data_IF_034865994747
#
_entry.id   IF_034865994747
#
_cell.length_a   1.000
_cell.length_b   1.000
_cell.length_c   1.000
_cell.angle_alpha   90.00
_cell.angle_beta   90.00
_cell.angle_gamma   90.00
#
_symmetry.space_group_name_H-M   'P 1'
#
loop_
_entity.id
_entity.type
_entity.pdbx_description
1 polymer ?
#
# COMPACT_ATOMS: atom_id res chain seq x y z
N UNK A 1 8.54 -0.10 7.44
CA UNK A 1 9.26 -0.81 6.02
C UNK A 1 8.84 -0.48 4.61
N UNK A 2 7.51 -0.04 4.54
CA UNK A 2 7.37 0.20 3.12
C UNK A 2 7.75 2.42 2.39
N UNK A 3 7.49 2.33 3.68
CA UNK A 3 8.49 4.40 3.45
C UNK A 3 9.58 4.17 3.44
N UNK A 4 10.49 3.03 4.28
CA UNK A 4 11.94 2.78 3.85
C UNK A 4 12.72 2.38 2.62
N UNK A 5 12.15 1.50 2.22
CA UNK A 5 12.20 1.11 0.78
C UNK A 5 11.69 1.97 -0.14
N UNK A 6 10.92 3.15 0.53
CA UNK A 6 10.38 4.10 -0.76
C UNK A 6 11.59 5.34 -1.15
N UNK A 7 12.04 5.73 0.15
CA UNK A 7 11.81 7.17 0.72
C UNK A 7 13.64 6.81 1.07
N UNK A 8 14.04 6.07 1.87
CA UNK A 8 15.71 6.08 2.37
C UNK A 8 16.77 5.87 0.69
N UNK A 9 15.72 5.31 -0.05
CA UNK A 9 17.08 4.94 -1.44
C UNK A 9 17.05 5.87 -2.91
N UNK A 10 16.32 7.50 -2.06
CA UNK A 10 16.13 8.43 -2.73
C UNK A 10 17.20 10.03 -1.99
N UNK A 11 17.01 10.62 -2.64
CA UNK A 11 17.67 12.19 -1.75
C UNK A 11 16.85 12.60 -0.64
N UNK A 12 15.87 12.31 -0.24
CA UNK A 12 14.14 13.16 0.55
C UNK A 12 14.47 12.72 2.05
N UNK A 13 15.05 11.00 2.25
CA UNK A 13 15.32 11.15 3.61
C UNK A 13 16.90 10.58 3.90
N UNK A 14 17.31 10.22 4.86
CA UNK A 14 18.54 10.08 5.50
C UNK A 14 18.29 9.34 6.80
N UNK A 15 19.07 8.28 6.86
CA UNK A 15 18.75 7.41 8.21
C UNK A 15 19.99 7.54 8.91
N UNK A 16 20.14 7.99 9.90
CA UNK A 16 21.31 9.21 10.35
C UNK A 16 22.03 7.43 11.14
N UNK A 17 21.42 6.38 11.66
CA UNK A 17 21.51 5.41 12.75
C UNK A 17 22.65 4.81 11.68
N UNK A 18 24.04 4.83 11.37
CA UNK A 18 25.02 4.31 10.57
C UNK A 18 25.16 2.66 11.21
N UNK A 19 25.33 2.04 12.69
CA UNK A 19 25.12 1.07 12.87
C UNK A 19 24.15 -0.03 12.56
N UNK A 20 23.09 0.61 12.30
CA UNK A 20 21.54 -0.04 12.14
C UNK A 20 22.51 -1.18 10.09
N UNK A 21 21.96 -2.09 10.24
CA UNK A 21 22.51 -3.00 9.34
C UNK A 21 21.50 -3.29 8.23
N UNK A 22 20.28 -2.74 8.72
CA UNK A 22 18.96 -3.04 7.88
C UNK A 22 18.76 -1.53 7.02
N UNK A 23 19.15 -0.50 7.70
CA UNK A 23 18.14 0.86 7.81
C UNK A 23 19.12 1.19 7.04
N UNK A 24 20.02 1.85 7.50
CA UNK A 24 20.97 2.83 7.10
C UNK A 24 22.05 2.23 5.37
N UNK A 25 21.59 0.96 5.11
CA UNK A 25 22.36 0.72 4.01
C UNK A 25 21.41 1.21 2.98
N UNK A 26 20.19 1.05 2.79
CA UNK A 26 19.23 1.77 2.20
C UNK A 26 18.83 2.24 1.51
N UNK A 27 20.01 3.81 2.60
CA UNK A 27 20.53 5.53 2.14
C UNK A 27 21.71 5.17 0.73
N UNK A 28 22.04 4.16 0.52
CA UNK A 28 23.09 4.36 -0.06
C UNK A 28 23.37 2.56 -1.21
N UNK A 29 21.68 2.44 -1.53
CA UNK A 29 21.32 1.20 -2.24
C UNK A 29 22.38 -0.17 -2.01
N UNK A 30 22.50 -0.21 -0.56
CA UNK A 30 24.01 -1.26 -0.39
C UNK A 30 23.19 -2.40 0.49
N UNK A 31 22.34 -3.14 -0.09
CA UNK A 31 21.48 -4.24 0.56
C UNK A 31 21.36 -5.60 -0.17
N UNK A 32 20.88 -6.48 0.45
CA UNK A 32 21.14 -8.02 -0.49
C UNK A 32 19.46 -8.30 -0.21
N UNK A 33 19.11 -9.53 -1.00
CA UNK A 33 17.87 -10.47 -0.39
C UNK A 33 18.05 -10.45 0.51
N UNK A 34 18.85 -10.61 1.64
CA UNK A 34 19.24 -10.60 3.12
C UNK A 34 18.32 -9.93 3.79
N UNK A 35 18.55 -8.96 3.48
CA UNK A 35 18.29 -7.00 4.17
C UNK A 35 16.70 -7.36 4.83
N UNK A 36 16.61 -7.06 6.56
CA UNK A 36 15.71 -7.50 7.14
C UNK A 36 13.87 -6.59 6.54
N UNK A 37 14.35 -5.43 5.93
CA UNK A 37 13.47 -4.39 5.93
C UNK A 37 12.60 -5.27 4.19
N UNK A 38 14.14 -5.16 3.58
CA UNK A 38 13.45 -6.01 2.09
C UNK A 38 12.49 -7.10 2.26
N UNK A 39 13.02 -8.18 2.82
CA UNK A 39 12.81 -9.25 3.33
C UNK A 39 11.25 -9.40 4.23
N UNK A 40 11.54 -8.66 5.21
CA UNK A 40 9.83 -8.87 6.26
C UNK A 40 9.11 -7.93 5.29
N UNK A 41 9.05 -6.91 4.27
CA UNK A 41 8.62 -6.63 3.34
C UNK A 41 7.71 -7.27 2.53
N UNK A 42 8.32 -8.33 1.80
CA UNK A 42 8.20 -9.09 1.06
C UNK A 42 7.12 -10.56 1.94
N UNK A 43 8.00 -10.78 2.88
CA UNK A 43 6.92 -11.81 3.57
C UNK A 43 5.59 -11.08 4.04
N UNK A 44 5.56 -10.22 4.33
CA UNK A 44 4.23 -10.03 4.56
C UNK A 44 3.19 -9.39 3.51
N UNK A 45 3.98 -9.13 2.49
CA UNK A 45 2.87 -8.89 0.96
C UNK A 45 2.15 -10.38 0.77
N UNK A 46 2.84 -11.46 1.22
CA UNK A 46 2.84 -12.79 0.82
C UNK A 46 2.14 -13.40 1.62
N UNK A 47 1.96 -13.06 3.06
CA UNK A 47 1.21 -13.30 3.98
C UNK A 47 -0.07 -12.63 3.89
N UNK A 48 -0.69 -11.44 3.35
CA UNK A 48 -1.56 -10.92 2.95
C UNK A 48 -2.59 -11.70 1.45
N UNK A 49 -1.70 -11.97 0.56
CA UNK A 49 -2.33 -12.83 -0.14
C UNK A 49 -2.81 -13.91 0.06
N UNK A 50 -1.92 -14.85 0.80
CA UNK A 50 -2.63 -15.91 0.90
C UNK A 50 -3.96 -15.86 2.15
N UNK A 51 -4.00 -14.86 2.99
CA UNK A 51 -5.21 -14.36 3.21
C UNK A 51 -6.27 -14.11 2.36
N UNK A 52 -6.00 -13.59 1.43
CA UNK A 52 -6.89 -12.90 0.54
C UNK A 52 -7.51 -14.23 -0.51
N UNK A 53 -6.86 -15.12 -0.68
CA UNK A 53 -6.72 -16.38 -1.43
C UNK A 53 -7.63 -17.40 -0.38
N UNK A 54 -7.44 -17.23 0.84
CA UNK A 54 -8.02 -18.32 1.92
C UNK A 54 -9.29 -17.99 1.70
N UNK A 55 -9.81 -16.65 1.68
CA UNK A 55 -10.67 -15.77 1.75
C UNK A 55 -11.96 -16.22 0.73
N UNK A 56 -11.12 -16.19 -0.57
CA UNK A 56 -11.74 -16.12 -1.58
C UNK A 56 -12.70 -17.84 -1.60
N UNK A 57 -11.81 -18.76 -1.54
CA UNK A 57 -11.66 -19.86 -1.56
C UNK A 57 -12.82 -20.32 -0.49
N UNK A 58 -12.59 -19.91 0.28
CA UNK A 58 -13.92 -20.30 1.78
C UNK A 58 -15.13 -19.38 1.22
N UNK A 59 -15.13 -18.42 0.67
CA UNK A 59 -16.24 -17.59 0.00
C UNK A 59 -16.59 -18.16 -1.30
N UNK A 60 -16.36 -18.82 -2.03
CA UNK A 60 -16.82 -19.75 -3.28
C UNK A 60 -18.56 -19.93 -3.47
N UNK A 61 -18.82 -19.46 -4.58
CA UNK A 61 -19.97 -20.02 -4.81
C UNK A 61 -21.38 -19.21 -3.80
N UNK A 62 -20.73 -17.95 -2.85
CA UNK A 62 -21.43 -17.31 -2.21
C UNK A 62 -21.84 -15.79 -3.14
N UNK A 63 -23.53 -16.02 -3.66
CA UNK A 63 -23.59 -14.84 -4.49
C UNK A 63 -24.73 -13.81 -4.49
N UNK A 64 -24.59 -13.68 -2.95
CA UNK A 64 -25.19 -13.04 -2.03
C UNK A 64 -24.68 -11.10 -2.57
N UNK A 65 -25.24 -10.39 -2.30
CA UNK A 65 -24.59 -8.97 -2.94
C UNK A 65 -23.28 -8.34 -1.77
N UNK A 66 -23.56 -9.10 -1.12
CA UNK A 66 -22.61 -8.34 0.05
C UNK A 66 -21.60 -9.10 -0.06
N UNK A 67 -21.43 -10.49 0.38
CA UNK A 67 -20.29 -11.41 -0.13
C UNK A 67 -20.06 -11.16 -1.44
N UNK A 68 -20.39 -10.86 -2.81
CA UNK A 68 -19.72 -10.37 -4.38
C UNK A 68 -18.93 -9.02 -3.75
N UNK A 69 -19.45 -7.98 -3.12
CA UNK A 69 -19.02 -7.26 -2.37
C UNK A 69 -17.62 -7.45 -1.83
N UNK A 70 -17.21 -8.77 -0.85
CA UNK A 70 -16.34 -8.74 0.02
C UNK A 70 -15.28 -9.26 -0.49
N UNK A 71 -15.77 -10.13 -1.36
CA UNK A 71 -15.28 -10.85 -2.76
C UNK A 71 -14.13 -10.13 -2.85
N UNK A 72 -14.91 -8.75 -3.82
CA UNK A 72 -14.38 -7.56 -5.20
C UNK A 72 -13.52 -6.79 -4.25
N UNK A 73 -13.55 -6.58 -3.15
CA UNK A 73 -12.41 -5.90 -2.21
C UNK A 73 -11.86 -6.85 -1.16
N UNK A 74 -11.24 -8.02 -1.46
CA UNK A 74 -10.73 -9.06 -1.14
C UNK A 74 -9.69 -9.01 -2.19
N UNK A 75 -9.91 -9.07 -3.16
CA UNK A 75 -9.47 -9.01 -4.58
C UNK A 75 -8.77 -7.76 -4.71
N UNK A 76 -8.99 -6.71 -5.28
CA UNK A 76 -8.52 -5.46 -4.69
C UNK A 76 -7.26 -5.16 -3.45
N UNK A 77 -7.48 -6.04 -2.28
CA UNK A 77 -6.18 -5.62 -1.21
C UNK A 77 -5.50 -6.98 -1.79
N UNK A 78 -5.52 -7.59 -2.66
CA UNK A 78 -4.70 -8.70 -3.35
C UNK A 78 -4.10 -8.32 -4.55
N UNK A 79 -4.51 -7.01 -5.33
CA UNK A 79 -4.02 -6.38 -6.27
C UNK A 79 -3.24 -5.63 -5.63
N UNK A 80 -3.39 -4.70 -4.45
CA UNK A 80 -2.87 -3.85 -4.05
C UNK A 80 -1.53 -4.30 -3.97
N UNK A 81 -1.49 -5.53 -3.11
CA UNK A 81 -0.06 -6.29 -2.58
C UNK A 81 0.99 -6.20 -3.72
N UNK A 82 0.01 -7.31 -4.93
CA UNK A 82 0.90 -7.42 -5.97
C UNK A 82 1.43 -6.09 -6.68
N UNK A 83 0.80 -5.39 -6.98
CA UNK A 83 1.12 -3.93 -7.58
C UNK A 83 2.36 -3.35 -6.09
N UNK A 84 2.52 -3.97 -5.40
CA UNK A 84 3.99 -3.34 -4.15
C UNK A 84 4.40 -3.89 -4.80
N UNK A 85 4.64 -5.51 -4.88
CA UNK A 85 5.90 -6.62 -5.13
C UNK A 85 5.99 -6.21 -6.74
N UNK A 86 5.12 -5.79 -7.72
CA UNK A 86 5.74 -5.72 -9.17
C UNK A 86 6.79 -4.18 -8.84
N UNK A 87 6.70 -3.37 -8.24
CA UNK A 87 7.13 -2.22 -8.23
C UNK A 87 8.44 -2.51 -7.27
N UNK A 88 8.38 -3.02 -6.10
CA UNK A 88 9.74 -3.19 -5.15
C UNK A 88 10.19 -4.11 -5.60
N UNK A 89 9.71 -5.34 -5.84
CA UNK A 89 10.80 -6.60 -6.50
C UNK A 89 10.64 -7.24 -7.98
N UNK A 90 9.99 -6.67 -8.93
CA UNK A 90 9.85 -6.87 -10.09
C UNK A 90 9.11 -8.20 -10.72
N UNK A 91 9.92 -9.34 -10.98
CA UNK A 91 9.56 -10.58 -10.87
C UNK A 91 9.14 -11.05 -9.85
N UNK A 92 8.61 -11.63 -9.47
CA UNK A 92 8.14 -12.60 -8.52
C UNK A 92 7.33 -13.62 -7.69
N UNK A 93 7.46 -14.42 -7.59
CA UNK A 93 6.38 -15.94 -7.32
C UNK A 93 4.47 -15.37 -7.05
N UNK A 94 3.98 -16.35 -7.92
CA UNK A 94 2.70 -15.94 -8.17
C UNK A 94 1.75 -17.33 -7.23
N UNK A 95 0.90 -16.70 -6.80
CA UNK A 95 -0.24 -17.49 -6.20
C UNK A 95 -1.43 -16.70 -6.37
N UNK A 96 -2.74 -17.18 -6.62
CA UNK A 96 -3.90 -17.02 -6.18
C UNK A 96 -4.76 -18.22 -5.91
N UNK A 97 -6.41 -18.27 -5.57
CA UNK A 97 -7.36 -19.25 -5.41
C UNK A 97 -7.35 -20.21 -6.05
N UNK A 98 -6.50 -20.07 -7.21
CA UNK A 98 -6.49 -21.47 -8.35
C UNK A 98 -5.79 -22.35 -8.09
N UNK A 99 -4.72 -21.65 -7.28
CA UNK A 99 -3.32 -22.55 -7.20
C UNK A 99 -2.94 -23.43 -6.02
N UNK A 100 -4.06 -23.48 -5.32
CA UNK A 100 -4.23 -24.42 -4.58
C UNK A 100 -3.11 -24.06 -3.17
N UNK A 101 -3.63 -25.01 -1.92
CA UNK A 101 -3.00 -25.19 -0.23
C UNK A 101 -1.58 -26.07 -0.81
N UNK A 102 -0.69 -25.97 -0.67
CA UNK A 102 0.85 -26.97 -0.27
C UNK A 102 2.10 -26.60 -0.38
N UNK A 103 2.68 -28.00 -0.73
CA UNK A 103 4.33 -27.39 -0.32
C UNK A 103 4.65 -27.48 -1.76
N UNK A 104 4.12 -26.57 -2.61
CA UNK A 104 4.84 -26.18 -4.22
C UNK A 104 5.85 -25.15 -4.06
N UNK A 105 6.45 -24.79 -4.96
CA UNK A 105 7.32 -23.75 -4.99
C UNK A 105 6.49 -22.87 -5.75
N UNK A 106 5.95 -22.18 -5.78
CA UNK A 106 5.38 -20.91 -6.70
C UNK A 106 5.91 -20.92 -8.06
N UNK A 107 5.81 -20.90 -9.48
CA UNK A 107 6.39 -20.00 -10.64
C UNK A 107 6.42 -18.77 -10.20
N UNK A 108 7.44 -18.07 -11.13
CA UNK A 108 7.24 -16.60 -10.93
C UNK A 108 6.95 -16.32 -12.20
N UNK A 109 6.30 -15.24 -12.33
CA UNK A 109 5.52 -14.21 -13.03
C UNK A 109 6.36 -12.97 -13.29
N UNK A 110 6.56 -12.74 -14.80
CA UNK A 110 7.07 -11.74 -15.19
C UNK A 110 6.81 -10.59 -14.81
N UNK A 111 7.05 -9.41 -14.72
CA UNK A 111 6.59 -7.92 -14.44
C UNK A 111 5.74 -7.89 -15.40
N UNK A 112 5.79 -7.79 -16.88
CA UNK A 112 5.17 -7.53 -17.77
C UNK A 112 3.47 -8.43 -17.86
N UNK A 113 3.81 -9.90 -17.15
CA UNK A 113 2.50 -10.15 -17.27
C UNK A 113 1.75 -10.21 -15.66
N UNK A 114 2.66 -9.76 -14.68
CA UNK A 114 1.55 -9.25 -13.40
C UNK A 114 1.37 -7.92 -13.30
N UNK A 115 1.59 -7.09 -14.45
CA UNK A 115 0.89 -6.19 -14.73
C UNK A 115 -0.38 -6.53 -15.22
N UNK A 116 -0.37 -7.28 -15.84
CA UNK A 116 -1.77 -7.55 -16.98
C UNK A 116 -2.67 -8.21 -16.29
N UNK A 117 -2.07 -9.24 -15.00
CA UNK A 117 -3.13 -9.58 -14.00
C UNK A 117 -3.52 -8.63 -13.03
N UNK A 118 -3.24 -7.09 -12.74
CA UNK A 118 -3.26 -6.57 -11.66
C UNK A 118 -4.15 -5.66 -12.48
N UNK A 119 -4.23 -5.58 -13.53
CA UNK A 119 -5.06 -4.43 -14.50
C UNK A 119 -6.32 -5.08 -14.64
N UNK A 120 -6.03 -6.86 -14.98
CA UNK A 120 -7.64 -7.27 -15.30
C UNK A 120 -8.41 -7.69 -13.93
N UNK A 121 -7.51 -7.69 -12.69
CA UNK A 121 -8.23 -7.86 -11.55
C UNK A 121 -9.48 -6.39 -10.97
N UNK A 122 -8.17 -5.33 -11.35
CA UNK A 122 -8.88 -4.28 -11.18
C UNK A 122 -10.06 -3.76 -12.03
N UNK A 123 -10.21 -3.72 -13.35
CA UNK A 123 -11.21 -3.80 -13.96
C UNK A 123 -12.40 -4.85 -13.75
N UNK A 124 -12.20 -6.25 -13.52
CA UNK A 124 -13.34 -6.65 -12.93
C UNK A 124 -13.64 -6.79 -11.95
N UNK A 125 -13.01 -6.08 -10.95
CA UNK A 125 -13.77 -5.91 -9.90
C UNK A 125 -14.80 -4.94 -9.68
N UNK A 126 -13.88 -3.83 -10.51
CA UNK A 126 -14.88 -1.98 -10.20
C UNK A 126 -16.26 -2.13 -10.36
N UNK A 127 -17.10 -2.65 -11.34
CA UNK A 127 -18.30 -2.71 -11.17
C UNK A 127 -19.09 -3.38 -9.61
N UNK A 128 -17.81 -3.95 -9.18
CA UNK A 128 -18.92 -4.88 -7.98
C UNK A 128 -18.61 -4.07 -6.49
N UNK A 129 -17.75 -3.15 -6.63
CA UNK A 129 -17.17 -1.75 -5.38
C UNK A 129 -18.22 -1.00 -5.16
N UNK A 130 -18.12 -0.96 -3.55
CA UNK A 130 -19.65 0.33 -3.67
C UNK A 130 -18.81 1.67 -4.36
N UNK A 131 -20.02 2.53 -4.30
CA UNK A 131 -19.63 3.40 -5.40
C UNK A 131 -18.43 4.71 -4.18
N UNK A 132 -18.04 5.66 -5.04
CA UNK A 132 -17.17 6.50 -4.19
C UNK A 132 -17.91 6.99 -2.93
N UNK A 133 -16.61 6.89 -1.84
CA UNK A 133 -17.48 6.92 -0.42
C UNK A 133 -19.02 6.62 0.45
N UNK A 134 -19.02 5.75 -0.81
CA UNK A 134 -20.88 4.80 0.24
C UNK A 134 -20.28 3.62 1.03
N UNK A 135 -18.58 3.32 0.82
CA UNK A 135 -18.68 2.15 1.69
C UNK A 135 -18.28 2.78 2.95
N UNK A 136 -18.12 1.40 4.51
CA UNK A 136 -17.65 2.01 5.35
C UNK A 136 -15.91 2.51 5.56
N UNK A 137 -15.65 3.57 6.62
CA UNK A 137 -14.35 4.01 6.37
C UNK A 137 -13.76 3.15 6.62
N UNK A 138 -12.30 2.92 6.07
CA UNK A 138 -11.32 2.21 6.06
C UNK A 138 -11.63 0.62 5.14
N UNK A 139 -12.61 0.50 4.21
CA UNK A 139 -12.97 -0.29 3.46
C UNK A 139 -12.94 0.04 2.10
N UNK A 140 -12.78 -0.77 1.11
CA UNK A 140 -12.16 -0.09 -0.41
C UNK A 140 -13.49 -0.14 -1.23
N UNK A 141 -13.25 1.15 -2.18
CA UNK A 141 -14.34 1.64 -2.94
C UNK A 141 -14.09 1.61 -4.89
N UNK A 142 -14.90 1.79 -5.47
CA UNK A 142 -14.15 2.41 -6.86
C UNK A 142 -13.42 3.26 -6.75
N UNK A 143 -13.61 4.58 -6.13
CA UNK A 143 -12.10 5.57 -5.98
C UNK A 143 -11.05 4.53 -5.75
N UNK A 144 -10.90 3.38 -4.38
CA UNK A 144 -9.73 3.21 -4.17
C UNK A 144 -8.94 2.69 -5.91
N UNK A 145 -9.70 1.75 -6.48
CA UNK A 145 -10.16 0.98 -7.53
C UNK A 145 -8.90 2.04 -8.55
N UNK A 146 -10.13 3.36 -8.80
CA UNK A 146 -8.97 3.77 -9.85
C UNK A 146 -7.94 4.79 -9.33
N UNK A 147 -7.54 4.94 -8.44
CA UNK A 147 -6.54 5.56 -8.24
C UNK A 147 -5.68 4.32 -8.25
N UNK A 148 -5.04 3.54 -7.83
CA UNK A 148 -4.70 1.92 -8.01
C UNK A 148 -4.51 1.94 -9.68
N UNK A 149 -5.18 1.79 -10.62
CA UNK A 149 -5.15 1.77 -11.79
C UNK A 149 -4.19 3.00 -12.25
N UNK A 150 -4.69 4.30 -12.25
CA UNK A 150 -4.06 5.28 -12.53
C UNK A 150 -2.29 5.34 -11.92
N UNK A 151 -2.13 4.98 -10.81
CA UNK A 151 -0.62 4.17 -10.30
C UNK A 151 -0.07 3.48 -11.07
N UNK A 152 -0.84 2.27 -11.64
CA UNK A 152 -0.45 0.97 -12.41
C UNK A 152 -0.04 1.73 -13.37
N UNK A 153 -0.95 2.31 -14.10
CA UNK A 153 -0.74 3.22 -16.14
C UNK A 153 0.08 4.30 -15.67
N UNK A 154 0.65 4.72 -15.05
CA UNK A 154 1.53 5.90 -14.68
C UNK A 154 2.72 5.45 -14.68
N UNK A 155 2.92 4.16 -14.14
CA UNK A 155 4.45 3.45 -14.31
C UNK A 155 4.81 2.04 -15.44
N UNK A 156 3.47 2.34 -16.61
CA UNK A 156 3.43 0.82 -17.58
C UNK A 156 4.52 0.57 -18.18
N UNK A 157 5.24 1.82 -18.19
CA UNK A 157 6.52 1.92 -19.30
C UNK A 157 8.01 1.22 -18.68
N UNK A 158 7.58 1.54 -17.56
CA UNK A 158 8.57 0.70 -16.72
C UNK A 158 8.44 -0.82 -16.37
N UNK A 159 7.09 -0.88 -16.26
CA UNK A 159 6.87 -2.75 -15.90
C UNK A 159 6.24 -3.37 -17.69
N UNK A 160 6.22 -2.69 -18.60
CA UNK A 160 5.80 -3.06 -19.91
C UNK A 160 6.73 -3.04 -21.14
N UNK A 161 7.65 -1.88 -20.87
CA UNK A 161 7.75 -1.53 -21.61
C UNK A 161 7.27 -0.27 -22.66
N UNK A 162 5.45 -0.04 -22.18
CA UNK A 162 4.83 0.67 -23.05
C UNK A 162 4.16 1.41 -21.87
N UNK A 163 4.25 3.04 -22.64
CA UNK A 163 3.58 4.07 -21.96
C UNK A 163 2.15 4.08 -21.76
N UNK A 164 1.20 4.55 -21.00
CA UNK A 164 0.19 4.50 -20.43
C UNK A 164 -0.33 5.47 -19.80
N UNK A 165 0.19 6.83 -20.14
CA UNK A 165 0.10 7.74 -19.50
C UNK A 165 -1.32 8.36 -19.59
N UNK A 166 -1.83 8.06 -20.47
CA UNK A 166 -3.32 8.77 -20.71
C UNK A 166 -4.74 7.86 -20.43
N UNK A 167 -4.37 6.79 -19.98
CA UNK A 167 -5.19 6.38 -19.00
C UNK A 167 -4.64 6.60 -17.64
N UNK A 168 -3.35 6.41 -17.60
CA UNK A 168 -2.98 7.24 -15.70
C UNK A 168 -3.78 8.14 -15.70
N UNK A 169 -3.96 9.45 -16.67
CA UNK A 169 -4.95 10.80 -16.21
C UNK A 169 -6.16 10.78 -15.95
N UNK A 170 -6.55 9.57 -17.27
CA UNK A 170 -8.48 9.33 -17.18
C UNK A 170 -8.89 8.73 -16.21
N UNK A 171 -8.19 8.12 -15.30
CA UNK A 171 -8.32 7.21 -13.82
C UNK A 171 -8.26 8.01 -12.69
N UNK A 172 -7.19 8.99 -12.46
CA UNK A 172 -7.44 10.11 -12.22
C UNK A 172 -8.24 11.37 -11.91
N UNK A 173 -8.53 11.57 -13.30
CA UNK A 173 -9.34 12.14 -13.35
C UNK A 173 -11.22 11.64 -13.11
N UNK A 174 -11.24 10.55 -13.03
CA UNK A 174 -12.57 9.52 -12.07
C UNK A 174 -13.01 10.00 -10.90
N UNK A 175 -11.74 10.06 -10.23
CA UNK A 175 -11.60 10.09 -8.72
C UNK A 175 -11.95 11.67 -8.58
N UNK A 176 -10.85 12.90 -9.14
CA UNK A 176 -11.27 14.07 -9.16
C UNK A 176 -13.02 14.29 -9.48
N UNK A 177 -13.75 13.99 -10.56
CA UNK A 177 -15.13 14.45 -10.96
C UNK A 177 -15.99 13.09 -9.42
N UNK A 178 -15.70 12.31 -9.05
CA UNK A 178 -16.17 11.78 -7.13
C UNK A 178 -16.17 12.62 -6.63
N UNK A 179 -15.86 13.91 -6.46
CA UNK A 179 -15.51 14.74 -5.61
C UNK A 179 -14.54 14.94 -4.32
N UNK A 180 -13.14 13.96 -4.79
CA UNK A 180 -12.43 14.36 -4.00
C UNK A 180 -11.64 15.39 -3.59
N UNK A 181 -10.89 16.45 -3.41
CA UNK A 181 -10.25 17.30 -3.55
C UNK A 181 -9.22 18.12 -2.53
N UNK A 182 -8.46 18.72 -2.83
CA UNK A 182 -7.16 19.06 -1.56
C UNK A 182 -8.12 19.44 -0.51
N UNK A 183 -7.35 19.43 0.52
CA UNK A 183 -7.30 20.01 1.38
C UNK A 183 -7.28 21.74 2.29
N UNK A 184 -8.25 22.43 2.45
CA UNK A 184 -7.76 23.58 2.05
C UNK A 184 -6.77 23.98 2.80
N UNK A 185 -6.01 23.28 4.04
CA UNK A 185 -4.63 23.19 4.57
C UNK A 185 -4.07 22.04 4.29
N UNK A 186 -2.76 21.76 4.13
CA UNK A 186 -2.08 20.88 4.09
C UNK A 186 -1.76 20.04 5.24
N UNK A 187 -1.54 20.77 6.11
CA UNK A 187 -1.17 20.25 7.60
C UNK A 187 -2.55 19.48 8.09
N UNK A 188 -3.81 19.59 7.66
CA UNK A 188 -5.09 19.08 8.31
C UNK A 188 -4.86 17.33 7.96
N UNK A 189 -4.25 17.27 7.08
CA UNK A 189 -4.01 15.70 6.48
C UNK A 189 -3.13 15.07 7.41
N UNK A 190 -2.67 15.92 8.74
CA UNK A 190 -1.37 14.85 9.43
C UNK A 190 -2.08 15.18 11.00
N UNK A 191 -3.17 16.02 11.39
CA UNK A 191 -3.97 16.06 12.74
C UNK A 191 -4.32 14.58 13.22
N UNK A 192 -4.61 14.29 14.16
CA UNK A 192 -5.50 13.52 15.13
C UNK A 192 -6.55 13.16 14.35
N UNK A 193 -7.78 14.15 13.50
CA UNK A 193 -9.12 14.38 13.06
C UNK A 193 -8.77 14.04 11.82
N UNK A 194 -7.30 13.78 11.40
CA UNK A 194 -7.55 13.63 8.97
C UNK A 194 -8.72 12.85 8.98
N UNK A 195 -9.02 11.70 9.27
CA UNK A 195 -9.98 11.32 8.97
C UNK A 195 -11.32 11.91 7.99
N UNK A 196 -11.10 13.38 8.44
CA UNK A 196 -12.16 14.33 7.89
C UNK A 196 -11.54 14.92 6.67
N UNK A 197 -10.76 14.81 6.49
CA UNK A 197 -9.69 14.97 5.59
C UNK A 197 -10.58 14.62 4.03
N UNK A 198 -11.01 16.20 2.82
CA UNK A 198 -11.57 15.37 1.68
C UNK A 198 -10.87 14.86 0.33
N UNK A 199 -9.08 14.30 0.87
CA UNK A 199 -8.54 13.86 0.26
C UNK A 199 -8.41 12.28 0.40
N UNK A 200 -9.16 12.36 1.59
CA UNK A 200 -8.50 10.74 1.57
C UNK A 200 -9.57 9.58 1.13
N UNK A 201 -8.99 8.70 0.14
CA UNK A 201 -10.01 7.88 -0.59
C UNK A 201 -9.82 6.18 -0.01
N UNK A 202 -8.47 5.60 0.61
CA UNK A 202 -8.29 4.63 1.31
C UNK A 202 -7.75 4.98 2.74
N UNK A 203 -8.32 5.15 3.51
CA UNK A 203 -7.47 4.88 4.50
C UNK A 203 -7.08 3.76 5.35
N UNK A 204 -5.65 3.84 5.60
CA UNK A 204 -5.51 2.07 6.53
C UNK A 204 -5.57 2.82 8.00
N UNK A 205 -6.33 2.06 8.78
CA UNK A 205 -7.20 2.38 10.04
C UNK A 205 -5.92 2.00 11.03
N UNK A 206 -5.56 2.87 11.83
CA UNK A 206 -4.83 2.60 13.38
C UNK A 206 -5.46 2.93 14.17
N UNK A 207 -6.07 2.77 15.01
CA UNK A 207 -6.68 2.85 16.64
C UNK A 207 -5.58 2.86 17.60
N UNK A 208 -4.53 2.12 17.49
CA UNK A 208 -3.30 2.33 18.90
C UNK A 208 -3.89 0.98 19.55
N UNK A 209 -4.63 0.34 19.73
CA UNK A 209 -5.35 -1.12 20.76
C UNK A 209 -5.13 -1.76 20.01
N UNK A 210 -6.15 -2.09 19.01
CA UNK A 210 -6.45 -3.08 18.28
C UNK A 210 -5.78 -3.69 17.00
N UNK A 211 -5.25 -2.42 16.17
CA UNK A 211 -4.62 -2.37 15.44
C UNK A 211 -3.67 -1.24 15.81
N UNK A 212 -2.33 -1.84 15.71
CA UNK A 212 -0.81 -1.30 15.99
C UNK A 212 0.05 -2.05 15.32
N UNK A 213 1.02 -0.96 15.14
CA UNK A 213 2.43 -1.44 15.01
C UNK A 213 3.28 -0.61 15.59
N UNK A 214 4.49 -1.26 16.32
CA UNK A 214 5.68 -1.07 16.54
C UNK A 214 6.53 -0.07 15.53
N UNK A 215 6.20 -0.20 14.50
CA UNK A 215 6.77 0.15 12.96
C UNK A 215 6.00 1.14 12.63
N UNK A 216 6.17 2.40 11.80
CA UNK A 216 5.84 2.81 10.87
C UNK A 216 5.68 4.46 11.43
N UNK A 217 4.63 5.23 10.54
CA UNK A 217 4.95 6.72 10.68
C UNK A 217 5.08 7.09 12.20
N UNK A 218 4.23 6.50 13.11
CA UNK A 218 4.45 6.43 14.68
C UNK A 218 6.20 6.57 15.26
N UNK A 219 7.04 5.79 14.42
CA UNK A 219 7.88 5.36 14.78
C UNK A 219 9.06 6.67 14.28
N UNK A 220 8.98 6.91 13.06
CA UNK A 220 9.28 8.48 12.44
C UNK A 220 8.51 9.23 12.94
N UNK A 221 7.60 10.08 13.45
CA UNK A 221 7.28 11.10 14.01
C UNK A 221 8.17 11.38 15.40
N UNK A 222 8.24 9.82 16.11
CA UNK A 222 8.65 10.15 17.29
C UNK A 222 10.30 10.39 17.45
N UNK A 223 11.12 9.81 16.51
CA UNK A 223 12.47 10.15 16.74
C UNK A 223 12.78 11.62 15.43
N UNK A 224 11.72 12.61 14.99
CA UNK A 224 12.24 13.89 14.63
C UNK A 224 12.08 14.63 15.67
N UNK A 225 10.86 14.31 17.00
CA UNK A 225 10.87 15.08 18.40
C UNK A 225 12.33 14.69 18.82
N UNK A 226 13.36 14.51 18.96
CA UNK A 226 14.49 14.38 20.18
C UNK A 226 15.17 14.87 19.79
N UNK A 227 15.75 16.31 19.26
CA UNK A 227 16.10 17.01 19.30
C UNK A 227 15.31 18.59 19.40
N UNK A 228 14.13 17.90 19.00
CA UNK A 228 12.74 19.23 19.59
C UNK A 228 12.52 19.58 20.66
N UNK A 229 11.92 20.70 21.12
CA UNK A 229 11.81 21.04 22.70
C UNK A 229 9.91 20.10 22.43
N UNK A 230 10.28 19.07 22.63
CA UNK A 230 8.95 18.29 22.56
C UNK A 230 7.41 18.70 23.45
N UNK A 231 7.90 19.22 24.57
CA UNK A 231 7.17 19.72 25.90
C UNK A 231 6.47 20.84 25.25
N UNK A 232 7.38 21.64 24.92
CA UNK A 232 7.01 23.64 24.24
C UNK A 232 6.55 23.27 22.89
N UNK A 233 6.73 22.37 22.20
CA UNK A 233 6.23 22.60 20.65
C UNK A 233 5.28 21.94 20.67
N UNK A 234 5.30 20.59 21.22
CA UNK A 234 4.10 19.33 20.57
C UNK A 234 3.33 18.98 22.10
N UNK A 235 3.64 19.50 22.95
CA UNK A 235 2.90 19.19 24.86
C UNK A 235 3.41 17.84 25.01
N UNK A 236 4.31 16.92 24.42
CA UNK A 236 4.35 15.69 25.07
C UNK A 236 5.82 15.62 25.56
N UNK A 237 5.61 14.84 27.03
CA UNK A 237 6.51 15.33 28.44
C UNK A 237 7.31 14.17 28.09
N UNK A 238 7.87 13.11 26.45
CA UNK A 238 9.10 12.35 26.27
C UNK A 238 9.31 12.44 24.82
N UNK A 239 10.57 12.94 24.67
CA UNK A 239 11.23 12.80 23.18
C UNK A 239 11.76 11.50 23.02
N UNK A 240 11.53 11.02 22.02
CA UNK A 240 12.30 9.39 21.68
C UNK A 240 13.20 9.84 20.83
N UNK A 241 14.26 10.24 21.64
CA UNK A 241 15.94 10.89 20.66
C UNK A 241 16.07 10.15 20.00
N UNK A 242 16.40 10.56 18.52
CA UNK A 242 17.24 10.48 17.74
C UNK A 242 17.72 11.99 17.09
N UNK A 243 19.14 11.85 17.34
CA UNK A 243 20.25 12.56 17.27
C UNK A 243 20.14 12.89 15.66
#
# INVERSE_FOLDING_TARGET
>A
MLFNLNELPTDEAICAWSGDVDVYPLNFAKFTASNGVVLNMFNRLYIQIAQCNNFLIQTEGKDDEESLTQRAEVRFIRALDYYYLIDLYGNVPFVDENTGIGTYVPERITRANLYTYIEKELKEIEPQMKAPRANVYGRADQAAVWMLLSRLYLNAEVYTGTPQWSAAAEYAKKVMDAGFSLAPNYGDNFLADNNTSPEMILPICYDGVQTRSWSGLFFIASFISGDMNALDDFGTKEAWGGN
#
